data_IF_366957813537
#
_entry.id   IF_366957813537
#
_cell.length_a   1.000
_cell.length_b   1.000
_cell.length_c   1.000
_cell.angle_alpha   90.00
_cell.angle_beta   90.00
_cell.angle_gamma   90.00
#
_symmetry.space_group_name_H-M   'P 1'
#
loop_
_entity.id
_entity.type
_entity.pdbx_description
1 polymer ?
#
# COMPACT_ATOMS: atom_id res chain seq x y z
N UNK A 1 -1.24 -31.52 12.76
CA UNK A 1 -0.14 -31.29 12.03
C UNK A 1 0.39 -29.86 12.90
N UNK A 2 1.25 -30.05 13.63
CA UNK A 2 1.93 -28.30 14.24
C UNK A 2 2.24 -27.99 13.24
N UNK A 3 1.74 -27.10 12.78
CA UNK A 3 2.75 -26.31 11.83
C UNK A 3 3.63 -25.18 12.58
N UNK A 4 5.19 -25.29 12.96
CA UNK A 4 6.24 -24.36 13.14
C UNK A 4 6.22 -23.25 12.92
N UNK A 5 5.97 -21.85 13.25
CA UNK A 5 6.47 -20.72 12.54
C UNK A 5 7.67 -20.96 12.21
N UNK A 6 7.95 -20.55 10.41
CA UNK A 6 9.46 -20.68 9.82
C UNK A 6 10.32 -19.60 10.78
N UNK A 7 11.32 -20.80 11.37
CA UNK A 7 12.50 -19.88 11.77
C UNK A 7 12.92 -18.65 11.24
N UNK A 8 12.65 -18.36 10.26
CA UNK A 8 13.02 -17.00 9.86
C UNK A 8 12.44 -15.81 9.74
N UNK A 9 12.72 -14.51 9.95
CA UNK A 9 11.85 -13.42 9.48
C UNK A 9 11.11 -13.36 8.37
N UNK A 10 9.64 -13.42 7.94
CA UNK A 10 8.70 -12.91 6.97
C UNK A 10 9.39 -12.31 5.96
N UNK A 11 9.59 -11.05 6.44
CA UNK A 11 10.37 -9.92 5.76
C UNK A 11 11.42 -10.14 4.90
N UNK A 12 12.27 -11.32 4.90
CA UNK A 12 13.30 -11.87 4.01
C UNK A 12 12.74 -12.93 2.98
N UNK A 13 11.36 -12.94 3.11
CA UNK A 13 11.21 -14.27 2.14
C UNK A 13 10.69 -13.27 0.78
N UNK A 14 10.74 -14.42 -0.19
CA UNK A 14 10.67 -13.86 -1.36
C UNK A 14 9.43 -15.06 -1.86
N UNK A 15 9.44 -16.25 -1.59
CA UNK A 15 8.43 -17.35 -2.30
C UNK A 15 7.06 -16.76 -1.81
N UNK A 16 5.75 -16.35 -2.70
CA UNK A 16 5.09 -15.66 -2.64
C UNK A 16 4.18 -16.99 -2.00
N UNK A 17 4.60 -18.14 -2.84
CA UNK A 17 3.46 -18.91 -1.65
C UNK A 17 3.79 -19.47 -0.67
N UNK A 18 4.70 -19.19 -0.30
CA UNK A 18 5.21 -19.87 0.98
C UNK A 18 4.92 -18.65 1.92
N UNK A 19 4.67 -17.32 1.99
CA UNK A 19 4.03 -15.94 2.25
C UNK A 19 2.25 -16.15 2.59
N UNK A 20 2.22 -17.08 1.63
CA UNK A 20 0.69 -16.92 1.60
C UNK A 20 -0.14 -17.77 2.41
N UNK A 21 1.02 -19.64 2.14
CA UNK A 21 0.89 -20.05 3.34
C UNK A 21 0.88 -19.68 4.76
N UNK A 22 1.98 -18.81 4.97
CA UNK A 22 2.11 -18.38 6.25
C UNK A 22 1.32 -17.56 6.90
N UNK A 23 0.76 -16.42 5.67
CA UNK A 23 -0.21 -15.69 6.92
C UNK A 23 -1.67 -16.52 6.84
N UNK A 24 -1.90 -17.42 5.71
CA UNK A 24 -3.65 -18.17 6.42
C UNK A 24 -3.38 -19.28 7.16
N UNK A 25 -1.94 -19.49 8.05
CA UNK A 25 -1.61 -20.68 9.15
C UNK A 25 -1.34 -19.91 10.43
N UNK A 26 -1.07 -18.84 10.20
CA UNK A 26 -0.93 -17.62 10.88
C UNK A 26 -2.35 -16.94 11.57
N UNK A 27 -3.00 -16.88 10.60
CA UNK A 27 -4.61 -16.59 10.80
C UNK A 27 -5.30 -17.31 11.87
N UNK A 28 -4.85 -18.64 11.25
CA UNK A 28 -5.65 -19.58 11.51
C UNK A 28 -5.37 -19.97 12.95
N UNK A 29 -4.41 -19.82 13.20
CA UNK A 29 -3.73 -20.03 14.66
C UNK A 29 -3.66 -18.74 15.60
N UNK A 30 -4.30 -17.79 15.23
CA UNK A 30 -4.63 -16.36 15.95
C UNK A 30 -3.27 -16.24 16.17
N UNK A 31 -2.22 -15.77 15.33
CA UNK A 31 -0.97 -14.88 15.31
C UNK A 31 -1.04 -13.94 14.46
N UNK A 32 -2.27 -13.09 15.21
CA UNK A 32 -2.28 -11.98 13.76
C UNK A 32 -1.69 -10.78 13.78
N UNK A 33 -0.38 -11.20 14.18
CA UNK A 33 1.38 -10.48 14.50
C UNK A 33 1.70 -10.57 13.51
N UNK A 34 2.15 -11.99 13.59
CA UNK A 34 2.88 -12.24 12.12
C UNK A 34 2.36 -12.47 10.88
N UNK A 35 0.79 -12.39 11.18
CA UNK A 35 -0.27 -12.62 9.43
C UNK A 35 0.17 -11.26 9.73
N UNK A 36 -0.12 -9.86 9.92
CA UNK A 36 0.52 -8.99 9.37
C UNK A 36 1.58 -8.55 8.74
N UNK A 37 2.60 -8.98 9.49
CA UNK A 37 3.84 -8.95 8.61
C UNK A 37 3.55 -10.38 7.60
N UNK A 38 3.10 -11.20 7.41
CA UNK A 38 3.44 -11.80 6.07
C UNK A 38 2.25 -11.02 4.95
N UNK A 39 1.37 -10.19 5.28
CA UNK A 39 0.47 -9.56 4.17
C UNK A 39 1.24 -8.17 4.02
N UNK A 40 1.82 -7.43 4.70
CA UNK A 40 2.26 -6.59 4.30
C UNK A 40 3.73 -6.67 3.54
N UNK A 41 4.14 -8.17 3.65
CA UNK A 41 5.56 -9.07 2.98
C UNK A 41 4.84 -8.89 1.62
N UNK A 42 3.59 -9.26 1.34
CA UNK A 42 2.71 -9.84 -0.16
C UNK A 42 2.70 -8.58 -0.93
N UNK A 43 2.52 -7.79 -0.03
CA UNK A 43 2.25 -5.77 -0.67
C UNK A 43 3.58 -5.44 -1.21
N UNK A 44 4.77 -5.51 -0.67
CA UNK A 44 6.27 -4.84 -0.35
C UNK A 44 6.58 -5.70 -1.74
N UNK A 45 6.39 -7.31 -2.40
CA UNK A 45 6.53 -7.95 -3.05
C UNK A 45 5.65 -7.46 -4.85
N UNK A 46 4.55 -7.18 -4.89
CA UNK A 46 3.75 -6.65 -5.41
C UNK A 46 4.53 -5.78 -6.77
N UNK A 47 4.93 -5.68 -7.50
CA UNK A 47 5.49 -5.34 -8.95
C UNK A 47 4.82 -4.76 -9.92
N UNK A 48 4.01 -3.59 -10.18
CA UNK A 48 3.35 -3.18 -11.91
C UNK A 48 4.40 -2.39 -12.56
N UNK A 49 5.85 -2.45 -12.43
CA UNK A 49 6.62 -1.34 -13.62
C UNK A 49 8.04 -1.68 -12.97
N UNK A 50 8.67 -1.21 -13.74
CA UNK A 50 10.16 -1.10 -14.01
C UNK A 50 11.14 -0.13 -12.59
N UNK A 51 10.22 1.03 -13.08
CA UNK A 51 10.72 2.23 -12.11
C UNK A 51 10.17 2.46 -10.28
N UNK A 52 11.22 2.64 -9.47
CA UNK A 52 11.14 2.55 -8.51
C UNK A 52 9.61 3.19 -7.81
N UNK A 53 9.15 4.21 -8.90
CA UNK A 53 7.46 4.77 -8.47
C UNK A 53 6.78 4.16 -8.98
N UNK A 54 6.99 3.02 -10.01
CA UNK A 54 6.10 2.00 -10.33
C UNK A 54 6.02 0.93 -8.95
N UNK A 55 7.12 0.68 -8.74
CA UNK A 55 7.08 -0.40 -8.04
C UNK A 55 6.54 -0.23 -6.54
N UNK A 56 7.09 0.92 -5.82
CA UNK A 56 6.50 1.40 -4.05
C UNK A 56 4.63 1.98 -4.81
N UNK A 57 4.29 2.07 -5.88
CA UNK A 57 2.98 2.14 -6.46
C UNK A 57 2.52 0.95 -6.24
N UNK A 58 2.84 -0.12 -7.08
CA UNK A 58 2.31 -1.37 -6.76
C UNK A 58 1.97 -2.11 -5.41
N UNK A 59 3.03 -1.61 -4.36
CA UNK A 59 2.94 -1.93 -2.79
C UNK A 59 1.43 -1.32 -2.32
N UNK A 60 1.52 0.07 -3.21
CA UNK A 60 0.63 0.45 -2.49
C UNK A 60 -0.92 0.20 -2.90
N UNK A 61 -1.04 -0.43 -4.12
CA UNK A 61 -2.10 -1.23 -5.01
C UNK A 61 -2.63 -2.46 -4.34
N UNK A 62 -1.39 -3.11 -3.69
CA UNK A 62 -1.74 -4.41 -3.13
C UNK A 62 -1.96 -4.13 -1.97
N UNK A 63 -1.68 -2.97 -1.04
CA UNK A 63 -2.07 -3.06 0.03
C UNK A 63 -3.72 -2.53 0.09
N UNK A 64 -4.25 -1.51 -0.89
CA UNK A 64 -5.65 -1.34 -0.95
C UNK A 64 -6.54 -2.48 -1.31
N UNK A 65 -6.06 -2.94 -2.35
CA UNK A 65 -7.10 -4.40 -2.92
C UNK A 65 -7.22 -5.30 -2.02
N UNK A 66 -6.34 -5.62 -1.01
CA UNK A 66 -6.25 -6.78 0.43
C UNK A 66 -7.33 -5.96 1.05
N UNK A 67 -7.61 -4.59 1.84
CA UNK A 67 -8.63 -4.19 2.21
C UNK A 67 -9.94 -4.06 1.88
N UNK A 68 -9.87 -3.75 -0.11
CA UNK A 68 -11.00 -4.22 -0.86
C UNK A 68 -11.84 -5.45 -0.57
N UNK A 69 -11.28 -6.35 -1.53
CA UNK A 69 -11.20 -8.04 -0.86
C UNK A 69 -11.50 -8.55 0.65
N UNK A 70 -10.92 -7.47 1.70
CA UNK A 70 -11.62 -8.16 3.14
C UNK A 70 -12.56 -7.49 3.58
N UNK A 71 -13.27 -6.46 3.07
CA UNK A 71 -14.51 -5.77 3.02
C UNK A 71 -15.43 -6.24 2.49
N UNK A 72 -15.34 -6.63 1.36
CA UNK A 72 -16.15 -7.37 0.27
C UNK A 72 -16.34 -8.95 0.63
N UNK A 73 -15.49 -9.07 1.36
CA UNK A 73 -15.39 -11.16 1.51
C UNK A 73 -15.16 -11.67 0.30
N UNK A 74 -14.29 -11.30 -0.82
CA UNK A 74 -13.97 -11.53 -2.16
C UNK A 74 -12.97 -11.26 -2.84
N UNK A 75 -12.10 -11.48 -3.87
CA UNK A 75 -10.94 -10.72 -4.44
C UNK A 75 -11.54 -9.69 -5.08
N UNK A 76 -11.07 -8.68 -4.34
CA UNK A 76 -11.40 -7.58 -5.43
C UNK A 76 -10.46 -6.50 -5.62
N UNK A 77 -10.39 -6.53 -7.16
CA UNK A 77 -9.26 -5.47 -7.95
C UNK A 77 -10.18 -4.29 -7.75
N UNK A 78 -9.28 -3.15 -7.92
CA UNK A 78 -9.23 -1.64 -7.55
C UNK A 78 -9.51 -1.15 -9.34
N UNK A 79 -10.20 -1.51 -10.02
CA UNK A 79 -10.63 -1.47 -11.53
C UNK A 79 -10.29 -0.06 -11.98
N UNK A 80 -11.21 0.93 -11.05
CA UNK A 80 -10.89 2.55 -11.17
C UNK A 80 -9.38 2.82 -11.28
N UNK A 81 -8.65 2.32 -10.39
CA UNK A 81 -7.10 2.96 -10.59
C UNK A 81 -6.39 2.31 -11.25
N UNK A 82 -6.46 0.69 -11.54
CA UNK A 82 -5.88 0.08 -12.56
C UNK A 82 -6.47 0.80 -14.25
N UNK A 83 -7.66 1.51 -14.14
CA UNK A 83 -8.31 1.44 -15.30
C UNK A 83 -7.24 3.53 -15.86
N UNK A 84 -6.71 4.14 -14.68
CA UNK A 84 -6.34 5.53 -14.92
C UNK A 84 -4.83 5.18 -15.39
N UNK A 85 -4.86 4.51 -14.27
CA UNK A 85 -3.18 4.30 -14.49
C UNK A 85 -2.64 3.78 -15.40
N UNK A 86 -3.25 2.58 -15.87
CA UNK A 86 -3.22 2.54 -17.82
C UNK A 86 -3.10 3.40 -18.73
N UNK A 87 -4.15 4.35 -18.88
CA UNK A 87 -4.58 5.48 -19.40
C UNK A 87 -3.74 6.46 -19.14
N UNK A 88 -2.97 6.95 -18.07
CA UNK A 88 -2.02 8.19 -17.81
C UNK A 88 -0.70 7.73 -17.38
N UNK A 89 -0.39 6.70 -17.18
CA UNK A 89 0.76 6.16 -16.02
C UNK A 89 0.57 6.74 -14.55
N UNK A 90 1.52 5.97 -13.91
CA UNK A 90 1.53 6.14 -12.12
C UNK A 90 2.04 7.60 -11.94
N UNK A 91 3.02 8.54 -12.49
CA UNK A 91 3.03 9.43 -12.08
C UNK A 91 2.07 10.42 -12.15
N UNK A 92 1.49 10.53 -13.37
CA UNK A 92 0.62 11.44 -13.59
C UNK A 92 -0.69 11.05 -12.37
N UNK A 93 -0.83 9.85 -12.76
CA UNK A 93 -2.05 9.50 -11.30
C UNK A 93 -2.12 9.77 -10.00
N UNK A 94 -0.86 9.92 -9.75
CA UNK A 94 -0.05 10.54 -7.95
C UNK A 94 -0.57 11.99 -7.98
N UNK A 95 0.10 12.34 -9.23
CA UNK A 95 0.13 14.08 -8.99
C UNK A 95 -2.04 14.84 -9.16
N UNK A 96 -2.58 13.76 -9.79
CA UNK A 96 -4.10 14.07 -9.86
C UNK A 96 -5.02 13.86 -8.68
N UNK A 97 -4.27 12.41 -8.17
CA UNK A 97 -4.73 12.51 -6.70
C UNK A 97 -4.19 13.31 -5.57
N UNK A 98 -3.15 13.21 -5.80
CA UNK A 98 -2.61 14.93 -4.33
C UNK A 98 -3.49 15.70 -4.64
N UNK A 99 -3.47 16.36 -5.76
CA UNK A 99 -4.03 17.98 -5.98
C UNK A 99 -5.70 17.90 -6.37
N UNK A 100 -5.93 16.85 -6.35
CA UNK A 100 -7.96 16.99 -6.64
C UNK A 100 -8.39 17.30 -4.89
N UNK A 101 -9.72 18.19 -5.47
CA UNK A 101 -9.91 18.45 -4.19
C UNK A 101 -11.20 17.49 -3.84
N UNK A 102 -10.84 16.47 -4.15
CA UNK A 102 -12.16 15.12 -3.27
C UNK A 102 -10.90 13.97 -2.89
N UNK A 103 -10.53 13.60 -2.05
CA UNK A 103 -9.70 12.51 -1.07
C UNK A 103 -10.27 11.33 -2.36
N UNK A 104 -9.21 10.72 -2.77
CA UNK A 104 -9.73 9.39 -3.32
C UNK A 104 -9.78 8.02 -2.54
N UNK A 105 -10.83 7.22 -2.68
CA UNK A 105 -11.28 6.08 -2.61
C UNK A 105 -10.15 5.05 -1.53
N UNK A 106 -9.10 4.86 -2.13
CA UNK A 106 -8.00 4.12 -1.47
C UNK A 106 -7.19 5.24 -0.49
N UNK A 107 -6.88 6.70 -0.34
CA UNK A 107 -6.60 7.26 0.77
C UNK A 107 -7.61 6.96 1.79
N UNK A 108 -8.73 7.32 1.28
CA UNK A 108 -9.93 7.49 2.58
C UNK A 108 -9.54 5.89 3.86
N UNK A 109 -9.67 4.52 2.32
CA UNK A 109 -9.45 3.25 3.39
C UNK A 109 -8.53 3.20 3.58
N UNK A 110 -7.04 3.53 3.03
CA UNK A 110 -6.21 3.09 4.01
C UNK A 110 -5.73 3.89 5.41
N UNK A 111 -6.32 5.33 4.83
CA UNK A 111 -5.74 5.71 6.52
C UNK A 111 -6.88 5.31 7.54
N UNK A 112 -8.17 5.02 7.10
CA UNK A 112 -8.92 4.32 8.14
C UNK A 112 -9.01 3.77 8.70
N UNK A 113 -7.30 2.50 7.90
CA UNK A 113 -7.25 1.25 8.86
C UNK A 113 -6.22 1.26 8.88
N UNK A 114 -5.74 2.56 9.05
CA UNK A 114 -4.38 3.10 9.83
C UNK A 114 -2.97 2.52 9.05
N UNK A 115 -3.21 2.54 8.07
CA UNK A 115 -2.26 2.42 7.03
C UNK A 115 -1.61 3.44 5.85
N UNK A 116 -1.68 4.72 6.72
CA UNK A 116 -1.28 6.29 6.20
C UNK A 116 -0.09 6.31 5.17
N UNK A 117 1.20 5.28 5.51
CA UNK A 117 2.64 4.91 5.37
C UNK A 117 1.87 4.26 4.08
N UNK A 118 0.92 3.30 3.53
CA UNK A 118 0.92 3.28 2.18
C UNK A 118 -0.27 4.01 1.17
N UNK A 119 -0.37 5.32 1.17
CA UNK A 119 -1.06 5.78 0.57
C UNK A 119 -0.20 6.83 -0.88
N UNK A 120 -0.90 6.75 -1.66
CA UNK A 120 -0.61 7.68 -3.18
C UNK A 120 -0.03 9.02 -2.25
N UNK A 121 0.17 9.63 -1.09
CA UNK A 121 0.12 10.81 -0.77
C UNK A 121 1.38 10.85 -0.26
N UNK A 122 1.22 9.63 1.00
CA UNK A 122 2.55 9.77 1.29
C UNK A 122 3.75 9.13 0.40
N UNK A 123 3.37 8.38 -0.40
CA UNK A 123 4.38 8.08 -1.67
C UNK A 123 4.93 9.29 -2.30
N UNK A 124 3.88 10.53 -2.69
CA UNK A 124 4.66 11.48 -3.25
C UNK A 124 5.30 12.14 -2.14
N UNK A 125 5.13 12.24 -1.11
CA UNK A 125 5.83 12.84 -0.20
C UNK A 125 7.62 12.16 0.18
N UNK A 126 7.39 10.90 0.12
CA UNK A 126 8.53 10.69 0.64
C UNK A 126 9.40 10.20 -0.39
N UNK A 127 8.88 10.53 -1.93
CA UNK A 127 9.99 10.84 -3.35
C UNK A 127 9.66 12.32 -3.80
N UNK A 128 9.66 13.05 -3.05
CA UNK A 128 9.46 14.80 -3.22
C UNK A 128 10.43 15.00 -4.85
N UNK A 129 11.45 14.22 -4.56
CA UNK A 129 12.23 14.68 -5.66
C UNK A 129 11.75 14.75 -7.34
N UNK A 130 10.96 13.35 -6.95
CA UNK A 130 10.51 13.06 -8.49
C UNK A 130 9.09 14.15 -8.50
N UNK A 131 8.42 14.99 -7.88
CA UNK A 131 7.16 15.71 -8.26
C UNK A 131 7.54 17.32 -7.57
N UNK A 132 6.87 17.88 -8.28
CA UNK A 132 7.22 19.51 -8.25
C UNK A 132 6.86 19.84 -6.60
N UNK A 133 7.10 20.93 -6.42
CA UNK A 133 7.10 21.09 -4.90
C UNK A 133 5.80 21.50 -4.54
N UNK A 134 4.81 22.44 -5.62
CA UNK A 134 3.20 22.32 -5.18
C UNK A 134 2.20 20.83 -5.10
N UNK A 135 2.87 20.33 -5.85
CA UNK A 135 2.25 18.55 -5.75
C UNK A 135 2.36 17.83 -4.30
N UNK A 136 3.66 18.38 -3.74
CA UNK A 136 4.44 17.50 -2.55
C UNK A 136 3.83 18.49 -1.01
N UNK A 137 3.62 19.41 -1.50
CA UNK A 137 2.77 20.26 -0.76
C UNK A 137 1.33 20.01 -0.53
N UNK A 138 0.55 19.60 -1.55
CA UNK A 138 -0.69 19.47 -1.39
C UNK A 138 -1.16 18.05 -0.76
N UNK A 139 0.20 16.76 -1.01
CA UNK A 139 0.30 15.57 -0.72
C UNK A 139 0.31 15.43 0.75
N UNK A 140 1.33 16.46 1.25
CA UNK A 140 1.34 16.62 2.77
C UNK A 140 0.74 17.29 3.63
N UNK A 141 -0.06 17.87 2.86
CA UNK A 141 -1.56 19.00 3.70
C UNK A 141 -2.37 18.16 3.71
N UNK A 142 -2.43 17.16 3.18
CA UNK A 142 -3.86 15.98 2.57
C UNK A 142 -4.03 14.98 3.90
N UNK A 143 -2.18 14.56 4.10
CA UNK A 143 -1.84 13.86 5.09
C UNK A 143 -2.21 14.27 7.01
N UNK A 144 -1.98 15.64 6.44
CA UNK A 144 -2.29 16.57 7.98
C UNK A 144 -3.56 16.49 8.08
N UNK A 145 -4.54 17.25 7.22
CA UNK A 145 -6.05 16.62 7.36
C UNK A 145 -6.63 16.15 7.93
N UNK A 146 -5.91 14.91 7.48
CA UNK A 146 -6.43 13.04 7.81
C UNK A 146 -5.75 12.98 9.78
N UNK A 147 -5.18 13.94 9.71
CA UNK A 147 -4.60 13.58 11.33
C UNK A 147 -3.19 12.45 11.35
N UNK A 148 -2.64 12.50 10.29
CA UNK A 148 -1.43 11.94 10.28
C UNK A 148 -0.17 13.05 10.46
N UNK A 149 0.42 11.88 11.62
CA UNK A 149 1.73 13.26 12.42
C UNK A 149 3.09 12.28 11.56
N UNK A 150 4.01 12.52 10.90
CA UNK A 150 4.79 12.05 10.25
C UNK A 150 6.13 12.93 10.27
N UNK A 151 7.28 12.46 10.22
CA UNK A 151 8.33 13.44 10.54
C UNK A 151 9.53 12.84 9.25
N UNK A 152 9.73 13.34 8.35
CA UNK A 152 9.93 13.16 7.01
C UNK A 152 11.66 14.12 7.18
N UNK A 153 11.84 14.75 8.14
CA UNK A 153 12.92 15.55 8.03
C UNK A 153 14.42 14.79 8.83
N UNK A 154 14.64 13.13 8.43
CA UNK A 154 15.41 12.82 9.02
C UNK A 154 16.52 11.73 7.56
#
# INVERSE_FOLDING_TARGET
>A
MKFTVPKKPVEEEIDIDLIRNVLVNATRLGDFEYANRAKRRLWELHKIGETELERRFGEILAAYESFLSERNQRNTKASRTWQKIRRHGVKRALIDWATSKTEHAGFKVLVEEGNWDMTAEYLVVSMANEFEPPVVAAARQRLLDAGVSFDLDK
#
